data_IF_345586272785
#
_entry.id   IF_345586272785
#
_cell.length_a   1.000
_cell.length_b   1.000
_cell.length_c   1.000
_cell.angle_alpha   90.00
_cell.angle_beta   90.00
_cell.angle_gamma   90.00
#
_symmetry.space_group_name_H-M   'P 1'
#
loop_
_entity.id
_entity.type
_entity.pdbx_description
1 polymer ?
#
# COMPACT_ATOMS: atom_id res chain seq x y z
N UNK A 1 1.36 -10.78 4.28
CA UNK A 1 0.96 -9.75 3.47
C UNK A 1 1.14 -8.80 4.36
N UNK A 2 1.26 -7.21 4.61
CA UNK A 2 1.43 -6.11 4.85
C UNK A 2 0.34 -4.96 4.85
N UNK A 3 -0.37 -4.25 5.26
CA UNK A 3 -1.18 -3.21 5.32
C UNK A 3 0.20 -1.73 5.94
N UNK A 4 0.37 -1.00 5.00
CA UNK A 4 1.02 0.10 5.20
C UNK A 4 0.45 1.65 5.03
N UNK A 5 0.84 2.51 6.20
CA UNK A 5 0.07 3.47 5.93
C UNK A 5 1.36 4.23 5.18
N UNK A 6 0.86 5.69 4.71
CA UNK A 6 1.41 6.27 3.42
C UNK A 6 2.23 7.32 4.30
N UNK A 7 1.51 7.93 5.89
CA UNK A 7 2.39 8.58 6.68
C UNK A 7 2.44 8.65 7.97
N UNK A 8 3.30 8.43 8.16
CA UNK A 8 4.12 7.92 9.96
C UNK A 8 5.32 8.88 9.94
N UNK A 9 5.41 9.06 11.46
CA UNK A 9 6.59 9.93 11.46
C UNK A 9 7.70 9.10 11.21
N UNK A 10 8.98 9.72 11.32
CA UNK A 10 10.23 9.45 10.98
C UNK A 10 10.34 8.61 9.41
N UNK A 11 9.95 7.55 9.51
CA UNK A 11 9.93 7.07 8.25
C UNK A 11 8.83 6.71 7.54
N UNK A 12 8.61 7.53 6.10
CA UNK A 12 7.54 7.45 5.13
C UNK A 12 6.83 6.17 5.07
N UNK A 13 5.60 5.82 4.27
CA UNK A 13 5.42 4.74 3.68
C UNK A 13 6.16 4.54 2.35
N UNK A 14 6.48 5.27 1.65
CA UNK A 14 7.60 5.25 0.31
C UNK A 14 8.42 4.45 0.51
N UNK A 15 9.40 4.84 1.25
CA UNK A 15 11.02 4.16 2.33
C UNK A 15 10.45 2.97 3.11
N UNK A 16 9.64 2.86 3.38
CA UNK A 16 9.02 1.77 4.36
C UNK A 16 8.89 0.60 3.06
N UNK A 17 8.05 1.12 2.00
CA UNK A 17 8.36 -0.45 0.92
C UNK A 17 9.20 -0.76 0.39
N UNK A 18 9.89 0.51 0.09
CA UNK A 18 11.39 0.21 -1.02
C UNK A 18 12.08 -0.68 0.36
N UNK A 19 12.30 -0.81 1.04
CA UNK A 19 12.82 -1.34 2.47
C UNK A 19 12.44 -2.59 2.29
N UNK A 20 11.05 -3.15 2.15
CA UNK A 20 10.19 -4.49 2.44
C UNK A 20 10.70 -5.04 1.62
N UNK A 21 10.06 -4.25 0.56
CA UNK A 21 10.71 -4.72 -1.55
C UNK A 21 12.18 -5.25 -1.26
N UNK A 22 13.05 -4.14 -0.79
CA UNK A 22 14.16 -5.29 -1.20
C UNK A 22 14.61 -6.43 -0.39
N UNK A 23 14.04 -6.29 1.06
CA UNK A 23 14.01 -7.63 1.47
C UNK A 23 13.36 -8.91 1.05
N UNK A 24 11.87 -8.97 0.38
CA UNK A 24 11.34 -9.38 -0.62
C UNK A 24 10.61 -8.89 -1.58
N UNK A 25 11.28 -9.20 -2.83
CA UNK A 25 10.20 -8.89 -4.37
C UNK A 25 8.82 -9.40 -3.93
N UNK A 26 9.00 -10.39 -3.38
CA UNK A 26 7.04 -10.93 -3.39
C UNK A 26 6.39 -10.30 -2.57
N UNK A 27 6.52 -9.78 -1.88
CA UNK A 27 5.60 -8.78 -0.84
C UNK A 27 4.53 -8.23 -1.10
N UNK A 28 3.00 -9.03 -0.79
CA UNK A 28 2.17 -8.17 -1.15
C UNK A 28 1.92 -7.12 0.16
N UNK A 29 1.71 -5.86 -0.41
CA UNK A 29 1.44 -4.96 0.27
C UNK A 29 -0.10 -4.19 -0.08
N UNK A 30 -0.89 -3.81 1.03
CA UNK A 30 -1.55 -2.87 0.96
C UNK A 30 -1.69 -1.50 1.19
N UNK A 31 -1.76 -0.56 0.52
CA UNK A 31 -1.06 1.08 0.67
C UNK A 31 -2.52 1.39 1.17
N UNK A 32 -1.94 2.10 2.98
CA UNK A 32 -3.64 2.85 3.21
C UNK A 32 -3.11 4.53 3.02
N UNK A 33 -4.10 5.52 2.35
CA UNK A 33 -3.42 7.02 2.04
C UNK A 33 -4.87 7.89 2.58
N UNK A 34 -4.90 8.50 3.71
CA UNK A 34 -6.08 9.52 4.10
C UNK A 34 -6.31 10.74 2.99
N UNK A 35 -5.19 11.23 2.41
CA UNK A 35 -5.20 12.23 1.19
C UNK A 35 -5.51 12.03 -0.33
N UNK A 36 -5.74 12.46 -1.04
CA UNK A 36 -5.97 12.12 -2.41
C UNK A 36 -4.67 11.77 -3.07
N UNK A 37 -4.69 10.60 -3.93
CA UNK A 37 -3.94 10.35 -4.27
C UNK A 37 -2.56 11.27 -4.93
N UNK A 38 -1.71 11.59 -4.00
CA UNK A 38 -0.54 12.43 -4.63
C UNK A 38 0.28 11.56 -5.72
N UNK A 39 1.48 12.50 -6.09
CA UNK A 39 2.57 12.34 -6.95
C UNK A 39 2.80 10.54 -6.31
N UNK A 40 3.43 10.99 -4.99
CA UNK A 40 4.42 9.95 -4.49
C UNK A 40 3.45 8.23 -4.96
N UNK A 41 2.25 8.32 -4.64
CA UNK A 41 1.15 7.00 -4.74
C UNK A 41 1.14 6.68 -6.24
N UNK A 42 1.19 7.43 -6.90
CA UNK A 42 1.45 7.20 -8.60
C UNK A 42 2.73 6.25 -8.85
N UNK A 43 3.76 6.65 -8.12
CA UNK A 43 5.51 6.40 -8.58
C UNK A 43 5.29 4.60 -7.43
N UNK A 44 4.47 4.73 -6.48
CA UNK A 44 4.26 3.57 -5.93
C UNK A 44 3.47 2.87 -6.62
N UNK A 45 2.17 3.34 -7.26
CA UNK A 45 1.50 2.02 -8.39
C UNK A 45 2.45 1.91 -9.78
N UNK A 46 3.60 3.00 -9.83
CA UNK A 46 4.39 2.28 -11.29
C UNK A 46 5.53 1.48 -10.92
N UNK A 47 5.67 1.46 -9.86
CA UNK A 47 6.90 0.50 -8.92
C UNK A 47 6.27 -0.68 -8.94
N UNK A 48 4.64 -1.68 -8.92
CA UNK A 48 4.50 -2.61 -8.84
C UNK A 48 3.00 -2.98 -7.59
N UNK A 49 3.59 -1.69 -7.15
CA UNK A 49 2.32 -1.55 -5.71
C UNK A 49 1.15 -1.62 -6.21
N UNK A 50 0.48 -2.33 -6.54
CA UNK A 50 -0.92 -2.17 -7.55
C UNK A 50 -2.24 -2.24 -6.66
N UNK A 51 -2.30 -1.94 -4.89
CA UNK A 51 -3.49 -1.95 -4.56
C UNK A 51 -3.30 -0.97 -3.30
N UNK A 52 -3.90 -0.03 -3.28
CA UNK A 52 -4.22 1.09 -2.04
C UNK A 52 -5.70 1.12 -1.78
N UNK A 53 -5.71 1.49 -0.47
CA UNK A 53 -7.23 2.11 -0.13
C UNK A 53 -7.33 3.11 0.39
N UNK A 54 -8.51 3.94 0.27
CA UNK A 54 -7.96 5.54 0.57
C UNK A 54 -8.86 5.42 2.23
N UNK A 55 -8.64 6.49 3.17
CA UNK A 55 -9.51 6.58 4.07
C UNK A 55 -10.04 7.87 4.07
N UNK A 56 -11.45 7.85 4.57
CA UNK A 56 -11.74 6.89 5.85
C UNK A 56 -12.05 5.58 4.96
N UNK A 57 -11.76 4.59 5.35
CA UNK A 57 -12.68 2.89 4.59
C UNK A 57 -13.75 2.63 5.44
N UNK A 58 -14.40 1.69 5.35
CA UNK A 58 -14.95 0.84 6.23
C UNK A 58 -14.46 -0.56 5.91
N UNK A 59 -15.15 -1.39 7.08
CA UNK A 59 -14.59 -2.83 6.84
C UNK A 59 -14.85 -3.93 5.79
N UNK A 60 -16.09 -3.32 5.18
CA UNK A 60 -16.23 -4.04 3.90
C UNK A 60 -15.52 -3.57 3.03
N UNK A 61 -15.08 -2.20 2.76
CA UNK A 61 -14.25 -1.85 1.71
C UNK A 61 -12.89 -2.39 1.82
N UNK A 62 -11.99 -2.37 3.08
CA UNK A 62 -11.02 -3.26 3.76
C UNK A 62 -10.86 -4.71 2.85
N UNK A 63 -12.22 -5.74 3.54
CA UNK A 63 -11.86 -7.38 2.83
C UNK A 63 -11.87 -7.20 1.49
N UNK A 64 -12.60 -6.28 0.53
CA UNK A 64 -12.22 -6.52 -0.83
C UNK A 64 -10.89 -6.08 -1.21
N UNK A 65 -10.31 -5.04 -0.83
CA UNK A 65 -8.98 -5.05 -1.51
C UNK A 65 -8.25 -5.97 -0.46
N UNK A 66 -8.13 -6.11 0.59
CA UNK A 66 -7.43 -7.58 1.03
C UNK A 66 -7.64 -8.76 0.04
N UNK A 67 -8.92 -8.76 -0.15
CA UNK A 67 -9.24 -10.08 -1.28
C UNK A 67 -8.35 -9.66 -2.58
N UNK A 68 -8.14 -8.43 -3.13
CA UNK A 68 -8.02 -8.58 -4.17
C UNK A 68 -6.31 -8.49 -4.43
N UNK A 69 -5.47 -8.28 -3.35
CA UNK A 69 -4.14 -8.37 -3.09
C UNK A 69 -3.82 -10.08 -3.12
N UNK A 70 -4.53 -10.26 -2.51
CA UNK A 70 -3.91 -12.31 -1.98
C UNK A 70 -4.65 -12.99 -3.63
N UNK A 71 -5.91 -12.77 -4.19
CA UNK A 71 -5.82 -13.49 -5.32
C UNK A 71 -4.84 -12.58 -6.31
N UNK A 72 -4.11 -11.84 -6.81
CA UNK A 72 -2.96 -11.34 -7.51
C UNK A 72 -1.84 -12.17 -7.25
N UNK A 73 -1.81 -13.69 -7.90
CA UNK A 73 -0.86 -14.56 -7.52
C UNK A 73 -0.03 -14.60 -8.71
#
# INVERSE_FOLDING_TARGET
MVILDMIMPDMGGQETYDHMHGVNPGVKVLLSSGYSITDQTKDLLVKGCNVFIQKPFNIKQMSVKIREVLDKG
#
